data_IF_889280418437
#
_entry.id   IF_889280418437
#
_cell.length_a   1.000
_cell.length_b   1.000
_cell.length_c   1.000
_cell.angle_alpha   90.00
_cell.angle_beta   90.00
_cell.angle_gamma   90.00
#
_symmetry.space_group_name_H-M   'P 1'
#
loop_
_entity.id
_entity.type
_entity.pdbx_description
1 polymer ?
#
# COMPACT_ATOMS: atom_id res chain seq x y z
N UNK A 1 -41.77 72.54 57.22
CA UNK A 1 -42.04 72.39 55.75
C UNK A 1 -41.08 72.59 55.00
N UNK A 2 -40.67 73.75 54.49
CA UNK A 2 -39.64 73.66 53.30
C UNK A 2 -38.40 73.33 53.51
N UNK A 3 -37.49 73.40 55.06
CA UNK A 3 -36.34 72.96 55.30
C UNK A 3 -36.56 71.56 55.69
N UNK A 4 -38.37 70.62 56.13
CA UNK A 4 -37.79 69.40 56.14
C UNK A 4 -37.77 68.98 54.49
N UNK A 5 -38.65 69.28 53.67
CA UNK A 5 -38.11 68.96 52.01
C UNK A 5 -37.30 68.88 51.92
N UNK A 6 -36.23 69.91 51.90
CA UNK A 6 -34.68 70.29 51.65
C UNK A 6 -34.02 69.12 52.27
N UNK A 7 -34.44 68.47 53.67
CA UNK A 7 -33.37 67.55 54.21
C UNK A 7 -33.84 65.97 53.67
N UNK A 8 -35.13 65.43 53.27
CA UNK A 8 -35.82 64.40 52.87
C UNK A 8 -34.72 64.69 51.39
N UNK A 9 -34.64 65.34 50.74
CA UNK A 9 -33.98 65.47 49.40
C UNK A 9 -32.65 65.27 49.19
N UNK A 10 -31.63 65.39 50.35
CA UNK A 10 -30.70 65.14 50.44
C UNK A 10 -30.55 63.56 51.12
N UNK A 11 -31.38 63.44 52.33
CA UNK A 11 -30.99 61.62 51.91
C UNK A 11 -31.64 60.63 50.79
N UNK A 12 -32.31 60.91 50.18
CA UNK A 12 -33.27 60.56 49.18
C UNK A 12 -31.24 60.93 47.77
N UNK A 13 -30.83 62.20 47.86
CA UNK A 13 -29.61 61.82 46.76
C UNK A 13 -28.18 61.42 47.19
N UNK A 14 -28.50 61.09 48.57
CA UNK A 14 -27.31 60.58 49.29
C UNK A 14 -27.65 58.53 49.12
N UNK A 15 -28.35 58.32 49.13
CA UNK A 15 -29.04 56.51 48.60
C UNK A 15 -28.82 56.65 47.51
N UNK A 16 -29.63 57.37 46.52
CA UNK A 16 -28.99 57.16 44.92
C UNK A 16 -27.62 57.23 44.53
N UNK A 17 -26.90 57.86 45.56
CA UNK A 17 -25.23 57.90 44.95
C UNK A 17 -24.66 56.60 45.53
N UNK A 18 -25.24 56.27 46.97
CA UNK A 18 -24.42 54.60 47.45
C UNK A 18 -24.95 54.03 46.26
N UNK A 19 -26.37 53.99 45.97
CA UNK A 19 -26.59 52.84 45.44
C UNK A 19 -25.94 52.68 43.96
N UNK A 20 -25.79 53.38 43.39
CA UNK A 20 -25.14 53.91 41.89
C UNK A 20 -23.55 53.28 42.25
N UNK A 21 -23.24 53.63 43.37
CA UNK A 21 -21.36 53.43 43.52
C UNK A 21 -21.78 51.67 43.60
N UNK A 22 -22.48 51.01 44.23
CA UNK A 22 -22.67 49.19 44.23
C UNK A 22 -22.35 48.75 43.05
N UNK A 23 -23.70 49.76 42.34
CA UNK A 23 -23.86 48.97 40.86
C UNK A 23 -22.34 49.26 40.12
N UNK A 24 -21.74 50.24 40.14
CA UNK A 24 -20.32 50.70 39.54
C UNK A 24 -19.21 49.08 40.06
N UNK A 25 -19.57 49.13 41.28
CA UNK A 25 -18.56 48.23 41.92
C UNK A 25 -18.69 46.16 41.19
N UNK A 26 -20.39 46.72 41.01
CA UNK A 26 -20.86 45.05 40.52
C UNK A 26 -20.47 45.10 39.45
N UNK A 27 -20.43 45.94 38.76
CA UNK A 27 -20.25 45.87 37.29
C UNK A 27 -18.61 45.53 37.06
N UNK A 28 -17.78 46.25 37.51
CA UNK A 28 -16.26 46.38 37.43
C UNK A 28 -16.00 44.70 37.70
N UNK A 29 -16.98 44.09 39.01
CA UNK A 29 -16.53 42.81 39.44
C UNK A 29 -16.78 41.58 38.40
N UNK A 30 -17.65 42.36 37.56
CA UNK A 30 -18.64 40.66 36.61
C UNK A 30 -17.53 41.50 35.12
N UNK A 31 -16.79 42.31 35.11
CA UNK A 31 -15.82 42.83 34.06
C UNK A 31 -14.48 42.01 34.56
N UNK A 32 -13.88 42.19 35.56
CA UNK A 32 -12.72 41.23 36.00
C UNK A 32 -12.96 40.08 35.68
N UNK A 33 -14.26 39.16 36.19
CA UNK A 33 -14.36 38.11 36.34
C UNK A 33 -14.35 37.20 34.52
N UNK A 34 -15.12 38.05 34.31
CA UNK A 34 -15.21 38.35 32.38
C UNK A 34 -13.72 38.11 31.51
N UNK A 35 -12.81 38.82 31.88
CA UNK A 35 -11.16 39.32 31.69
C UNK A 35 -10.97 38.10 32.19
N UNK A 36 -10.76 37.51 33.52
CA UNK A 36 -9.88 35.87 33.56
C UNK A 36 -10.62 35.25 33.01
N UNK A 37 -11.73 34.87 32.68
CA UNK A 37 -12.91 33.90 31.64
C UNK A 37 -12.02 33.95 30.87
N UNK A 38 -11.81 35.35 29.78
CA UNK A 38 -11.91 35.14 28.26
C UNK A 38 -10.37 34.72 28.40
N UNK A 39 -9.46 35.39 29.14
CA UNK A 39 -7.88 35.01 29.35
C UNK A 39 -7.55 33.56 29.60
N UNK A 40 -8.69 32.53 30.32
CA UNK A 40 -8.01 31.16 30.49
C UNK A 40 -9.17 30.34 29.24
N UNK A 41 -10.24 31.03 28.12
CA UNK A 41 -10.19 30.23 26.91
C UNK A 41 -9.29 30.61 25.79
N UNK A 42 -8.44 31.80 25.78
CA UNK A 42 -7.04 32.00 25.28
C UNK A 42 -6.34 30.77 25.31
N UNK A 43 -5.69 30.54 26.56
CA UNK A 43 -4.76 29.78 27.27
C UNK A 43 -5.14 28.56 26.55
N UNK A 44 -6.82 27.91 26.82
CA UNK A 44 -6.87 26.51 26.55
C UNK A 44 -6.86 26.69 24.66
N UNK A 45 -7.26 28.01 23.96
CA UNK A 45 -6.97 27.68 22.90
C UNK A 45 -5.57 27.36 22.17
N UNK A 46 -4.92 28.33 23.00
CA UNK A 46 -3.39 27.80 22.79
C UNK A 46 -2.70 26.48 22.66
N UNK A 47 -3.21 26.06 23.68
CA UNK A 47 -3.13 24.41 24.04
C UNK A 47 -4.02 23.60 22.49
N UNK A 48 -5.19 23.81 22.10
CA UNK A 48 -5.49 23.13 21.36
C UNK A 48 -4.72 23.38 20.33
N UNK A 49 -4.50 24.08 19.74
CA UNK A 49 -4.15 24.99 18.76
C UNK A 49 -2.33 23.61 18.43
N UNK A 50 -1.73 24.07 19.89
CA UNK A 50 -0.53 23.54 19.94
C UNK A 50 -0.80 22.02 19.75
N UNK A 51 -1.47 21.09 19.93
CA UNK A 51 -1.76 20.01 19.87
C UNK A 51 -1.96 19.04 18.59
N UNK A 52 -3.00 20.28 17.99
CA UNK A 52 -3.28 20.31 16.40
C UNK A 52 -2.25 20.12 15.98
N UNK A 53 -1.33 21.07 15.72
CA UNK A 53 -0.43 21.03 14.85
C UNK A 53 0.66 19.97 15.24
N UNK A 54 1.28 19.63 16.38
CA UNK A 54 1.59 18.00 16.75
C UNK A 54 1.08 16.89 15.87
N UNK A 55 -0.21 16.84 15.76
CA UNK A 55 -1.13 15.63 15.14
C UNK A 55 -1.20 16.04 13.65
N UNK A 56 -0.97 16.96 13.01
CA UNK A 56 -1.26 17.80 11.88
C UNK A 56 0.69 17.02 11.25
N UNK A 57 1.65 17.03 11.60
CA UNK A 57 3.08 16.96 11.83
C UNK A 57 3.30 15.46 11.17
N UNK A 58 2.99 14.06 13.11
CA UNK A 58 2.50 13.32 12.63
C UNK A 58 1.94 12.38 11.36
N UNK A 59 0.73 13.22 11.08
CA UNK A 59 0.17 12.78 9.85
C UNK A 59 1.40 12.84 8.58
N UNK A 60 1.90 14.25 8.60
CA UNK A 60 2.58 14.72 7.41
C UNK A 60 4.06 13.11 7.22
N UNK A 61 4.69 12.69 8.34
CA UNK A 61 5.46 11.99 8.59
C UNK A 61 5.18 10.19 8.52
N UNK A 62 3.97 10.44 8.59
CA UNK A 62 3.39 9.12 8.74
C UNK A 62 3.04 8.55 6.73
N UNK A 63 2.60 9.66 6.65
CA UNK A 63 2.14 9.31 5.05
C UNK A 63 3.20 9.55 4.14
N UNK A 64 4.62 10.61 4.85
CA UNK A 64 5.82 10.36 3.86
C UNK A 64 6.55 8.95 3.68
N UNK A 65 6.33 8.07 5.04
CA UNK A 65 7.15 7.13 5.71
C UNK A 65 6.24 5.90 4.78
N UNK A 66 4.71 6.02 4.39
CA UNK A 66 3.82 5.05 3.96
C UNK A 66 4.21 5.13 2.28
N UNK A 67 4.63 6.72 1.65
CA UNK A 67 4.85 6.40 0.04
C UNK A 67 6.44 6.14 0.17
N UNK A 68 7.15 6.47 0.95
CA UNK A 68 8.33 5.69 1.22
C UNK A 68 8.19 4.28 1.12
N UNK A 69 8.03 3.64 1.62
CA UNK A 69 7.25 1.96 1.41
C UNK A 69 6.62 1.65 0.60
N UNK A 70 5.80 2.37 0.03
CA UNK A 70 4.71 1.84 -1.21
C UNK A 70 5.84 1.83 -2.37
N UNK A 71 6.80 2.92 -3.05
CA UNK A 71 7.84 3.07 -2.97
C UNK A 71 8.65 1.94 -3.80
N UNK A 72 9.05 1.91 -2.69
CA UNK A 72 10.40 0.90 -2.08
C UNK A 72 9.51 -0.64 -2.99
N UNK A 73 8.75 -1.14 -2.44
CA UNK A 73 7.58 -2.25 -2.39
C UNK A 73 7.18 -2.91 -4.13
N UNK A 74 6.94 -1.58 -4.90
CA UNK A 74 6.71 -1.27 -6.18
C UNK A 74 7.72 -1.70 -6.56
N UNK A 75 9.52 -1.02 -6.65
CA UNK A 75 10.55 -1.08 -7.21
C UNK A 75 11.20 -2.56 -7.32
N UNK A 76 11.01 -3.23 -5.92
CA UNK A 76 11.21 -4.68 -5.71
C UNK A 76 9.64 -5.89 -6.39
N UNK A 77 8.99 -5.04 -6.56
CA UNK A 77 7.95 -6.27 -7.61
C UNK A 77 7.97 -5.99 -9.24
N UNK A 78 8.85 -5.07 -9.61
CA UNK A 78 9.21 -4.58 -10.64
C UNK A 78 10.74 -5.21 -10.45
N UNK A 79 11.53 -5.38 -10.20
CA UNK A 79 12.70 -6.43 -10.30
C UNK A 79 12.20 -8.31 -10.30
N UNK A 80 11.11 -8.82 -9.94
CA UNK A 80 11.16 -9.58 -9.46
C UNK A 80 10.17 -9.96 -10.39
N UNK A 81 9.42 -9.03 -10.95
CA UNK A 81 8.52 -9.43 -12.36
C UNK A 81 9.66 -9.49 -13.68
N UNK A 82 10.90 -8.45 -13.44
CA UNK A 82 12.11 -8.84 -14.79
C UNK A 82 12.28 -9.97 -14.63
N UNK A 83 12.92 -10.02 -13.58
CA UNK A 83 13.57 -11.89 -12.92
C UNK A 83 12.54 -12.71 -13.57
N UNK A 84 11.76 -12.88 -13.20
CA UNK A 84 10.52 -14.22 -13.81
C UNK A 84 10.57 -14.33 -15.27
N UNK A 85 10.37 -13.08 -15.86
CA UNK A 85 10.27 -12.71 -17.09
C UNK A 85 11.78 -12.94 -17.90
N UNK A 86 12.76 -12.69 -17.55
CA UNK A 86 14.10 -13.30 -17.61
C UNK A 86 14.31 -14.68 -17.83
N UNK A 87 13.89 -15.33 -16.87
CA UNK A 87 14.07 -16.72 -16.61
C UNK A 87 12.59 -17.56 -17.16
N UNK A 88 11.59 -16.74 -17.97
CA UNK A 88 10.38 -17.50 -18.47
C UNK A 88 11.12 -17.62 -20.00
N UNK A 89 12.01 -16.02 -20.37
CA UNK A 89 12.65 -16.10 -21.51
C UNK A 89 13.47 -17.22 -22.31
N UNK A 90 14.54 -17.82 -20.86
CA UNK A 90 15.59 -18.54 -20.59
C UNK A 90 15.18 -19.78 -20.97
N UNK A 91 13.95 -20.24 -20.00
CA UNK A 91 13.33 -21.66 -20.61
C UNK A 91 12.54 -21.92 -21.60
N UNK A 92 12.24 -20.57 -21.96
CA UNK A 92 11.34 -20.91 -23.59
C UNK A 92 12.31 -21.09 -24.54
N UNK A 93 14.11 -20.40 -24.64
CA UNK A 93 14.86 -20.36 -25.33
C UNK A 93 15.37 -22.25 -25.28
N UNK A 94 15.27 -22.52 -24.01
CA UNK A 94 15.86 -23.94 -24.05
C UNK A 94 14.85 -24.83 -24.24
N UNK A 95 13.72 -24.59 -24.12
CA UNK A 95 12.94 -25.58 -24.81
C UNK A 95 11.96 -25.73 -26.29
N UNK A 96 12.44 -24.01 -26.60
CA UNK A 96 12.23 -23.83 -28.16
C UNK A 96 12.32 -25.14 -28.68
N UNK A 97 13.80 -25.69 -28.66
CA UNK A 97 14.09 -27.28 -29.70
C UNK A 97 13.52 -28.10 -29.15
N UNK A 98 12.80 -28.38 -28.13
CA UNK A 98 12.06 -29.52 -27.80
C UNK A 98 10.76 -29.50 -28.61
N UNK A 99 10.80 -30.82 -29.29
CA UNK A 99 9.38 -31.55 -29.35
C UNK A 99 8.79 -32.30 -28.18
N UNK A 100 7.62 -32.18 -27.78
CA UNK A 100 6.75 -32.93 -27.37
C UNK A 100 5.82 -33.94 -27.88
N UNK A 101 5.94 -35.18 -27.76
CA UNK A 101 5.26 -36.14 -28.47
C UNK A 101 4.21 -37.16 -27.08
N UNK A 102 3.26 -36.89 -27.74
CA UNK A 102 2.18 -37.30 -26.65
C UNK A 102 1.77 -38.93 -26.71
N UNK A 103 1.10 -40.10 -26.01
CA UNK A 103 0.63 -40.87 -26.29
C UNK A 103 1.30 -41.90 -26.60
N UNK A 104 2.44 -41.98 -25.90
CA UNK A 104 3.83 -42.89 -26.31
C UNK A 104 3.61 -44.16 -25.84
N UNK A 105 3.28 -45.37 -26.08
CA UNK A 105 3.26 -46.59 -25.75
C UNK A 105 4.87 -46.98 -25.24
N UNK A 106 5.46 -47.30 -24.44
CA UNK A 106 6.85 -48.87 -24.10
C UNK A 106 6.46 -49.58 -23.67
N UNK A 107 7.12 -50.83 -24.33
CA UNK A 107 7.12 -52.14 -23.64
C UNK A 107 8.33 -51.61 -22.68
N UNK A 108 8.31 -52.47 -21.29
CA UNK A 108 9.18 -52.63 -20.42
C UNK A 108 10.50 -52.56 -20.74
N UNK A 109 10.50 -53.46 -21.92
CA UNK A 109 11.89 -54.09 -22.24
C UNK A 109 12.51 -53.31 -23.36
N UNK A 110 11.62 -52.18 -24.27
CA UNK A 110 12.04 -51.31 -25.00
C UNK A 110 13.07 -51.02 -25.19
N UNK A 111 14.29 -50.20 -25.53
CA UNK A 111 15.21 -48.88 -25.56
C UNK A 111 14.16 -48.26 -26.35
N UNK A 112 13.87 -47.36 -25.62
CA UNK A 112 13.18 -45.87 -25.60
C UNK A 112 13.39 -45.23 -26.58
N UNK A 113 14.62 -44.73 -26.58
CA UNK A 113 15.78 -44.00 -27.55
C UNK A 113 16.00 -44.49 -28.81
N UNK A 114 15.99 -45.63 -28.64
CA UNK A 114 15.95 -46.38 -30.00
C UNK A 114 14.62 -46.06 -30.93
N UNK A 115 13.89 -46.67 -30.69
CA UNK A 115 12.04 -46.29 -31.03
C UNK A 115 12.15 -44.90 -31.26
N UNK A 116 12.42 -43.88 -30.66
CA UNK A 116 11.95 -42.62 -30.80
C UNK A 116 13.10 -41.68 -32.00
N UNK A 117 13.92 -42.65 -31.73
CA UNK A 117 14.96 -41.89 -33.23
C UNK A 117 14.74 -42.81 -34.25
N UNK A 118 14.14 -43.91 -34.44
CA UNK A 118 13.69 -45.02 -35.60
C UNK A 118 12.09 -43.95 -36.46
N UNK A 119 11.26 -43.81 -35.31
CA UNK A 119 10.07 -43.11 -34.87
C UNK A 119 10.26 -41.65 -35.71
N UNK A 120 11.21 -40.91 -35.57
CA UNK A 120 11.48 -39.03 -36.05
C UNK A 120 12.23 -39.43 -37.13
N UNK A 121 12.96 -40.55 -37.86
CA UNK A 121 13.46 -41.14 -39.00
C UNK A 121 12.74 -41.33 -40.05
N UNK A 122 11.91 -41.70 -39.33
CA UNK A 122 10.77 -42.57 -40.60
C UNK A 122 9.29 -41.34 -40.64
N UNK A 123 8.98 -40.86 -39.75
CA UNK A 123 7.74 -39.53 -40.45
C UNK A 123 8.17 -38.42 -40.60
N UNK A 124 9.93 -37.74 -39.92
CA UNK A 124 9.82 -36.61 -40.16
C UNK A 124 11.56 -36.54 -40.87
N UNK A 125 12.14 -37.83 -41.54
CA UNK A 125 13.67 -37.73 -41.73
C UNK A 125 14.50 -37.20 -40.85
N UNK A 126 14.08 -37.02 -39.50
CA UNK A 126 15.31 -36.44 -39.13
C UNK A 126 15.56 -37.49 -37.83
N UNK A 127 16.95 -38.15 -37.97
CA UNK A 127 17.56 -38.83 -37.43
C UNK A 127 18.73 -38.87 -36.88
N UNK A 128 19.45 -38.01 -36.62
CA UNK A 128 20.60 -37.72 -36.60
C UNK A 128 20.87 -36.33 -35.78
N UNK A 129 19.73 -35.91 -35.51
CA UNK A 129 19.97 -34.38 -34.76
C UNK A 129 19.07 -34.66 -33.79
N UNK A 130 18.65 -35.43 -32.93
CA UNK A 130 18.14 -35.55 -31.81
C UNK A 130 18.58 -36.31 -30.73
N UNK A 131 18.53 -35.13 -29.16
CA UNK A 131 19.20 -35.75 -28.38
C UNK A 131 17.82 -36.13 -27.75
N UNK A 132 17.73 -37.57 -26.81
CA UNK A 132 15.97 -37.54 -25.74
C UNK A 132 16.62 -37.29 -24.51
N UNK A 133 16.09 -36.49 -24.19
CA UNK A 133 15.87 -36.11 -22.83
C UNK A 133 14.99 -36.74 -21.75
N UNK A 134 13.93 -36.92 -22.23
CA UNK A 134 13.21 -37.50 -20.84
C UNK A 134 11.96 -38.17 -20.95
N UNK A 135 11.31 -38.82 -20.42
CA UNK A 135 10.11 -39.69 -20.59
C UNK A 135 9.41 -39.84 -19.30
N UNK A 136 8.29 -38.68 -19.43
CA UNK A 136 7.61 -38.73 -18.13
C UNK A 136 6.00 -39.32 -18.30
N UNK A 137 5.98 -39.98 -17.24
CA UNK A 137 4.57 -41.23 -16.84
C UNK A 137 3.27 -40.17 -17.30
N UNK A 138 1.98 -39.67 -17.66
CA UNK A 138 1.40 -39.28 -17.84
C UNK A 138 0.41 -40.58 -17.70
N UNK A 139 -0.77 -40.17 -16.92
CA UNK A 139 -1.72 -41.56 -16.67
C UNK A 139 -2.66 -41.83 -17.92
N UNK A 140 -2.67 -40.95 -19.32
CA UNK A 140 -3.13 -41.55 -20.41
C UNK A 140 -2.06 -41.95 -21.44
N UNK A 141 -0.92 -42.14 -21.23
CA UNK A 141 0.32 -42.18 -22.08
C UNK A 141 1.57 -42.00 -21.76
N UNK A 142 2.46 -42.36 -21.89
CA UNK A 142 3.91 -41.63 -21.96
C UNK A 142 4.14 -40.17 -22.67
N UNK A 143 4.85 -39.26 -21.97
CA UNK A 143 4.85 -38.13 -22.84
C UNK A 143 6.80 -38.08 -22.86
N UNK A 144 7.08 -38.31 -24.38
CA UNK A 144 9.06 -38.09 -24.07
C UNK A 144 8.69 -36.47 -25.14
N UNK A 145 10.05 -36.19 -23.97
CA UNK A 145 10.71 -35.08 -24.61
C UNK A 145 12.18 -35.27 -25.21
N UNK A 146 11.66 -34.63 -26.41
CA UNK A 146 13.09 -34.66 -27.34
C UNK A 146 13.58 -33.45 -27.81
N UNK A 147 14.93 -33.24 -27.52
CA UNK A 147 15.67 -32.18 -27.57
C UNK A 147 16.19 -32.65 -29.23
N UNK A 148 16.05 -30.98 -29.76
CA UNK A 148 16.80 -31.03 -31.26
C UNK A 148 17.82 -30.40 -30.72
N UNK A 149 18.84 -30.54 -31.71
CA UNK A 149 20.41 -30.38 -31.68
C UNK A 149 20.02 -28.77 -32.62
N UNK A 150 19.23 -28.73 -33.52
CA UNK A 150 19.05 -27.06 -33.92
C UNK A 150 17.75 -26.88 -34.39
N UNK A 151 16.84 -25.43 -33.89
CA UNK A 151 15.66 -25.30 -33.93
C UNK A 151 15.60 -25.35 -35.61
N UNK A 152 16.11 -25.25 -36.22
CA UNK A 152 15.96 -25.43 -38.00
C UNK A 152 15.24 -26.79 -38.04
N UNK A 153 15.70 -27.83 -37.55
CA UNK A 153 15.34 -29.27 -37.70
C UNK A 153 14.22 -29.32 -36.92
N UNK A 154 13.38 -28.57 -36.54
CA UNK A 154 11.75 -28.80 -35.79
C UNK A 154 11.22 -28.02 -36.98
N UNK A 155 11.39 -27.38 -37.94
CA UNK A 155 10.70 -26.79 -38.75
C UNK A 155 10.55 -27.01 -40.15
N UNK A 156 11.32 -28.57 -40.66
CA UNK A 156 11.09 -29.14 -41.22
C UNK A 156 10.11 -30.44 -41.48
#
# INVERSE_FOLDING_TARGET
MEKEILKELKEMKEEIRAGRMEMVEHIRKLEETWMEREKRMEEKIGEIKTRLAKIEMKKKEEQETREEGEEEENNAWKEITKMRNEMNRKEKRERKSNIVIRGVQYNENENKEEKMRIFMEKEFEIGKEIEIIETVKAGRGDIAIIKMTSWEAKKK
#
